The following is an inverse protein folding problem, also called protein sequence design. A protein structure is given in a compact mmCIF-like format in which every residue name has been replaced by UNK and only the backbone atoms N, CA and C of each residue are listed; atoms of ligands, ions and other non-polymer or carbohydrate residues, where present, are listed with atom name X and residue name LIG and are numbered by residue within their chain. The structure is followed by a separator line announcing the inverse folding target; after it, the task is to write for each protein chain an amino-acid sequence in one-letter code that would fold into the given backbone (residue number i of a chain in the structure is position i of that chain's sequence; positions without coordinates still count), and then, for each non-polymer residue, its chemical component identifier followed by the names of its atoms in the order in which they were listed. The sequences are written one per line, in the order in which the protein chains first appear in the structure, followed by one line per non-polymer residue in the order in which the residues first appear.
data_IF_109123530021
#
_entry.id   IF_109123530021
#
_cell.length_a   1.000
_cell.length_b   1.000
_cell.length_c   1.000
_cell.angle_alpha   90.00
_cell.angle_beta   90.00
_cell.angle_gamma   90.00
#
_symmetry.space_group_name_H-M   'P 1'
#
loop_
_entity.id
_entity.type
_entity.pdbx_description
1 polymer ?
#
# COMPACT_ATOMS: atom_id res chain seq x y z
N UNK A 1 -25.38 -18.45 -9.00
CA UNK A 1 -24.12 -19.10 -8.90
C UNK A 1 -23.50 -18.68 -8.29
N UNK A 2 -22.21 -19.46 -7.98
CA UNK A 2 -20.94 -18.74 -7.66
C UNK A 2 -20.26 -18.44 -8.84
N UNK A 3 -20.12 -16.73 -8.79
CA UNK A 3 -19.51 -16.20 -10.46
C UNK A 3 -18.20 -16.07 -10.01
N UNK A 4 -17.49 -15.91 -9.05
CA UNK A 4 -15.94 -15.21 -9.36
C UNK A 4 -15.72 -16.16 -7.99
N UNK A 5 -14.01 -16.67 -7.59
CA UNK A 5 -13.67 -17.09 -6.49
C UNK A 5 -12.55 -16.55 -6.51
N UNK A 6 -12.03 -15.58 -5.67
CA UNK A 6 -10.96 -14.30 -5.38
C UNK A 6 -10.07 -14.19 -4.13
N UNK A 7 -9.05 -15.22 -4.26
CA UNK A 7 -8.04 -15.04 -3.21
C UNK A 7 -7.51 -13.16 -2.84
N UNK A 8 -7.86 -13.29 -1.54
CA UNK A 8 -7.57 -11.99 -0.97
C UNK A 8 -5.99 -11.91 -1.05
N UNK A 9 -5.37 -10.68 -1.37
CA UNK A 9 -3.61 -10.85 -1.51
C UNK A 9 -3.36 -10.89 -0.02
N UNK A 10 -3.44 -10.78 0.84
CA UNK A 10 -2.60 -10.68 2.08
C UNK A 10 -2.90 -12.38 2.42
N UNK A 11 -3.43 -13.55 1.61
CA UNK A 11 -3.69 -15.01 1.31
C UNK A 11 -4.49 -15.19 3.03
N UNK A 12 -5.02 -16.34 3.07
CA UNK A 12 -5.78 -17.61 3.82
C UNK A 12 -7.08 -16.91 3.84
N UNK A 13 -7.19 -16.51 2.60
CA UNK A 13 -9.05 -15.94 2.64
C UNK A 13 -9.36 -15.36 1.50
N UNK A 14 -10.35 -15.98 0.85
CA UNK A 14 -10.79 -16.08 -0.56
C UNK A 14 -12.35 -15.22 -0.55
N UNK A 15 -12.48 -14.70 -1.44
CA UNK A 15 -14.15 -13.57 -2.01
C UNK A 15 -14.95 -14.53 -2.60
N UNK A 16 -15.85 -14.81 -2.45
CA UNK A 16 -17.14 -15.33 -3.01
C UNK A 16 -18.04 -14.61 -3.75
N UNK A 17 -17.99 -14.13 -4.82
CA UNK A 17 -19.22 -13.25 -5.69
C UNK A 17 -20.31 -14.23 -5.97
N UNK A 18 -21.50 -14.25 -5.40
CA UNK A 18 -22.60 -14.70 -5.60
C UNK A 18 -23.70 -14.18 -6.56
N UNK A 19 -23.64 -14.78 -7.43
CA UNK A 19 -25.18 -14.09 -8.41
C UNK A 19 -26.41 -15.03 -7.83
N UNK A 20 -27.46 -13.60 -7.75
CA UNK A 20 -29.09 -14.00 -7.95
C UNK A 20 -29.42 -15.15 -8.59
N UNK A 21 -30.32 -15.96 -7.88
CA UNK A 21 -31.20 -17.09 -8.92
C UNK A 21 -32.05 -16.53 -8.81
N UNK A 22 -33.18 -16.77 -9.68
CA UNK A 22 -34.35 -16.19 -9.65
C UNK A 22 -35.41 -16.77 -8.74
N UNK A 23 -36.01 -16.36 -7.94
CA UNK A 23 -36.96 -16.89 -6.90
C UNK A 23 -36.05 -17.47 -5.90
N UNK A 24 -34.87 -17.43 -5.56
CA UNK A 24 -34.30 -17.80 -4.38
C UNK A 24 -34.12 -16.97 -3.07
N UNK A 25 -34.58 -17.12 -2.21
CA UNK A 25 -34.40 -16.71 -0.69
C UNK A 25 -33.54 -16.61 0.13
N UNK A 26 -32.71 -17.48 -0.24
CA UNK A 26 -31.14 -17.82 0.95
C UNK A 26 -30.56 -18.76 -0.04
N UNK A 27 -29.30 -19.18 0.24
CA UNK A 27 -28.59 -19.52 -0.42
C UNK A 27 -27.08 -20.32 1.14
N UNK A 28 -26.57 -21.04 0.70
CA UNK A 28 -25.56 -21.82 1.51
C UNK A 28 -24.19 -22.51 1.23
N UNK A 29 -23.39 -21.87 1.50
CA UNK A 29 -22.31 -22.41 0.36
C UNK A 29 -21.11 -22.86 1.35
N UNK A 30 -21.15 -24.26 1.03
CA UNK A 30 -20.18 -25.31 1.21
C UNK A 30 -18.56 -25.21 0.99
N UNK A 31 -17.72 -25.50 1.89
CA UNK A 31 -16.11 -25.96 1.48
C UNK A 31 -15.98 -27.25 1.78
N UNK A 32 -14.43 -27.48 0.83
CA UNK A 32 -14.22 -28.99 1.14
C UNK A 32 -12.46 -29.00 -0.05
N UNK A 33 -12.11 -29.77 0.66
CA UNK A 33 -10.39 -30.27 0.04
C UNK A 33 -10.67 -31.18 -1.09
N UNK A 34 -12.00 -31.60 -1.45
CA UNK A 34 -12.70 -32.72 -2.65
C UNK A 34 -13.36 -32.34 -2.89
N UNK A 35 -13.76 -32.45 -4.45
CA UNK A 35 -14.97 -32.29 -5.10
C UNK A 35 -15.99 -33.62 -5.04
N UNK A 36 -16.69 -33.85 -3.42
CA UNK A 36 -17.13 -35.44 -3.15
C UNK A 36 -18.49 -35.13 -2.37
N UNK A 37 -18.93 -33.63 -2.74
CA UNK A 37 -20.16 -32.75 -2.20
C UNK A 37 -21.32 -33.96 -1.88
N UNK A 38 -21.69 -34.57 -0.89
CA UNK A 38 -22.97 -35.19 -0.47
C UNK A 38 -24.23 -34.24 -0.75
N UNK A 39 -24.44 -33.10 -0.98
CA UNK A 39 -25.73 -32.52 -0.61
C UNK A 39 -25.53 -31.21 0.35
N UNK A 40 -26.55 -30.18 0.53
CA UNK A 40 -26.62 -28.79 1.48
C UNK A 40 -26.35 -29.06 2.83
N UNK A 41 -26.66 -30.09 3.24
CA UNK A 41 -25.76 -30.62 4.78
C UNK A 41 -25.03 -31.50 4.72
N UNK A 42 -23.93 -31.81 4.36
CA UNK A 42 -22.64 -32.59 3.92
C UNK A 42 -22.19 -32.53 5.16
N UNK A 43 -21.72 -33.16 6.28
CA UNK A 43 -20.80 -32.87 7.29
C UNK A 43 -19.24 -33.54 7.37
N UNK A 44 -18.85 -33.90 6.01
CA UNK A 44 -17.60 -33.59 5.96
C UNK A 44 -17.30 -32.29 5.10
N UNK A 45 -18.15 -31.20 5.15
CA UNK A 45 -17.98 -29.72 4.22
C UNK A 45 -18.20 -28.71 5.22
N UNK A 46 -16.95 -28.09 5.16
CA UNK A 46 -17.03 -27.23 6.12
C UNK A 46 -18.29 -25.62 5.62
N UNK A 47 -18.99 -25.73 6.73
CA UNK A 47 -19.83 -24.63 5.80
C UNK A 47 -19.34 -23.35 6.33
N UNK A 48 -18.97 -22.41 4.91
CA UNK A 48 -18.50 -21.32 4.68
C UNK A 48 -19.42 -19.93 5.17
N UNK A 49 -20.61 -20.00 4.52
CA UNK A 49 -21.75 -19.08 4.96
C UNK A 49 -23.23 -19.47 4.63
N UNK A 50 -24.38 -19.06 5.29
CA UNK A 50 -25.88 -19.04 4.85
C UNK A 50 -26.42 -18.03 5.57
N UNK A 51 -27.10 -17.21 4.39
CA UNK A 51 -27.84 -16.38 4.53
C UNK A 51 -28.40 -15.83 3.06
N UNK A 52 -28.04 -14.85 2.72
CA UNK A 52 -28.40 -13.91 1.45
C UNK A 52 -27.88 -12.86 0.54
N UNK A 53 -26.67 -12.63 1.41
CA UNK A 53 -25.41 -11.83 0.64
C UNK A 53 -24.90 -12.00 -0.45
N UNK A 54 -24.87 -11.03 -1.25
CA UNK A 54 -23.90 -11.40 -2.32
C UNK A 54 -22.58 -11.76 -2.58
N UNK A 55 -22.19 -11.27 -1.66
CA UNK A 55 -20.71 -11.49 -1.44
C UNK A 55 -20.38 -12.03 -0.05
N UNK A 56 -19.38 -13.18 -0.08
CA UNK A 56 -18.85 -13.70 0.91
C UNK A 56 -17.33 -14.05 0.97
N UNK A 57 -16.86 -13.61 2.53
CA UNK A 57 -15.78 -14.20 2.17
C UNK A 57 -15.28 -15.32 3.57
N UNK A 58 -14.75 -16.29 2.85
CA UNK A 58 -14.22 -17.53 3.36
C UNK A 58 -13.23 -17.21 4.25
N UNK A 59 -12.72 -16.98 5.01
CA UNK A 59 -11.57 -16.80 6.15
C UNK A 59 -10.86 -17.45 7.13
N UNK A 60 -11.72 -18.66 7.55
CA UNK A 60 -11.64 -19.92 8.23
C UNK A 60 -10.93 -20.89 7.83
N UNK A 61 -10.03 -21.06 8.81
CA UNK A 61 -9.01 -22.60 7.95
C UNK A 61 -9.00 -23.10 6.60
N UNK A 62 -8.48 -21.83 6.41
CA UNK A 62 -7.93 -21.80 4.95
C UNK A 62 -6.42 -21.99 4.71
N UNK A 63 -5.42 -22.58 4.35
CA UNK A 63 -4.26 -22.48 4.23
C UNK A 63 -3.57 -21.74 2.84
N UNK A 64 -2.53 -21.09 2.40
CA UNK A 64 -2.25 -20.91 1.45
C UNK A 64 -1.77 -22.02 0.28
N UNK A 65 -1.69 -21.73 -1.05
CA UNK A 65 -1.52 -22.68 -1.78
C UNK A 65 -2.01 -23.74 -1.81
N UNK A 66 -3.28 -24.60 -1.06
CA UNK A 66 -4.12 -25.41 -0.98
C UNK A 66 -5.18 -25.45 -1.80
N UNK A 67 -5.58 -26.04 -2.16
CA UNK A 67 -6.84 -26.02 -3.40
C UNK A 67 -8.08 -26.25 -2.59
N UNK A 68 -9.20 -25.63 -2.71
CA UNK A 68 -10.33 -25.50 -1.97
C UNK A 68 -11.67 -25.91 -2.72
N UNK A 69 -12.39 -26.72 -3.26
CA UNK A 69 -13.86 -26.60 -3.45
C UNK A 69 -14.80 -26.19 -2.97
N UNK A 70 -15.69 -24.85 -3.77
CA UNK A 70 -16.71 -24.24 -2.98
C UNK A 70 -17.83 -24.88 -3.79
N UNK A 71 -19.59 -25.03 -2.97
CA UNK A 71 -20.31 -25.05 -3.84
C UNK A 71 -21.46 -24.54 -2.92
N UNK A 72 -22.38 -23.66 -4.04
CA UNK A 72 -23.58 -23.04 -2.96
C UNK A 72 -25.17 -24.05 -3.77
N UNK A 73 -25.18 -23.82 -2.39
CA UNK A 73 -27.15 -24.61 -2.69
C UNK A 73 -27.71 -23.58 -2.46
N UNK A 74 -28.68 -23.06 -3.28
CA UNK A 74 -29.72 -21.70 -3.54
C UNK A 74 -31.28 -22.57 -3.09
N UNK A 75 -32.07 -22.09 -2.10
CA UNK A 75 -33.28 -22.43 -1.37
C UNK A 75 -34.37 -21.50 -2.62
N UNK A 76 -34.80 -22.57 -3.52
CA UNK A 76 -35.79 -22.19 -4.41
C UNK A 76 -36.65 -22.75 -4.55
N UNK A 77 -37.98 -22.41 -4.07
CA UNK A 77 -39.51 -22.93 -3.90
C UNK A 77 -39.55 -24.54 -3.40
N UNK A 78 -39.10 -24.10 -2.32
CA UNK A 78 -38.54 -25.11 -1.01
C UNK A 78 -37.91 -26.11 -1.11
N UNK A 79 -37.25 -26.00 -2.06
CA UNK A 79 -35.93 -27.43 -2.34
C UNK A 79 -34.65 -26.51 -2.51
N UNK A 80 -33.42 -27.09 -2.12
CA UNK A 80 -32.25 -26.71 -2.11
C UNK A 80 -31.24 -27.14 -3.47
N UNK A 81 -31.47 -26.71 -4.01
CA UNK A 81 -30.54 -26.38 -5.55
C UNK A 81 -29.29 -26.23 -5.59
N UNK A 82 -28.45 -27.16 -6.00
CA UNK A 82 -27.08 -26.66 -5.92
C UNK A 82 -26.35 -26.41 -7.41
N UNK A 83 -25.41 -25.61 -7.18
CA UNK A 83 -24.72 -25.24 -8.19
C UNK A 83 -23.12 -26.13 -8.77
N UNK A 84 -22.98 -25.76 -9.71
CA UNK A 84 -21.64 -25.84 -10.35
C UNK A 84 -20.64 -25.98 -9.40
N UNK A 85 -19.86 -26.43 -9.17
CA UNK A 85 -18.47 -26.55 -7.71
C UNK A 85 -17.34 -25.38 -8.62
N UNK A 86 -17.28 -24.36 -7.80
CA UNK A 86 -16.05 -23.32 -7.98
C UNK A 86 -14.40 -23.98 -6.92
N UNK A 87 -13.81 -23.50 -7.85
CA UNK A 87 -12.66 -23.98 -6.58
C UNK A 87 -11.87 -22.65 -6.63
N UNK A 88 -10.89 -22.50 -5.86
CA UNK A 88 -9.98 -21.02 -5.21
C UNK A 88 -8.86 -21.68 -4.46
N UNK A 89 -7.75 -20.91 -4.74
CA UNK A 89 -6.35 -21.50 -3.70
C UNK A 89 -6.11 -20.02 -3.30
N UNK A 90 -5.92 -19.98 -1.95
CA UNK A 90 -5.63 -18.71 -1.24
C UNK A 90 -4.19 -18.24 -1.85
N UNK A 91 -3.94 -16.87 -1.94
CA UNK A 91 -2.22 -17.20 -2.17
C UNK A 91 -1.95 -15.42 -1.13
N UNK A 92 -0.92 -15.39 -1.28
CA UNK A 92 -0.23 -13.98 -1.16
C UNK A 92 -0.02 -13.29 -2.08
N UNK A 93 -0.19 -12.40 -3.26
CA UNK A 93 0.40 -12.07 -3.61
C UNK A 93 0.53 -10.52 -3.89
N UNK A 94 0.41 -9.64 -2.94
CA UNK A 94 0.49 -8.55 -2.94
C UNK A 94 2.11 -8.12 -2.76
N UNK A 95 2.09 -6.74 -3.84
CA UNK A 95 3.62 -6.05 -3.86
C UNK A 95 3.43 -4.75 -3.71
N UNK A 96 3.83 -4.06 -2.80
CA UNK A 96 3.67 -3.01 -2.08
C UNK A 96 4.21 -1.60 -3.33
N UNK A 97 3.47 -0.84 -3.82
CA UNK A 97 3.61 0.47 -4.63
C UNK A 97 2.87 1.42 -4.59
N UNK A 98 3.12 1.97 -3.03
CA UNK A 98 3.41 2.90 -2.67
C UNK A 98 4.72 3.91 -2.33
N UNK A 99 3.93 4.86 -2.22
CA UNK A 99 5.36 6.16 -2.45
C UNK A 99 6.25 6.49 -0.21
N UNK A 100 6.98 5.73 -0.23
CA UNK A 100 7.48 6.32 0.63
C UNK A 100 8.19 7.63 0.86
N UNK A 101 7.26 8.15 1.13
CA UNK A 101 7.80 10.03 1.34
C UNK A 101 8.74 10.07 2.09
N UNK A 102 8.94 9.05 2.93
CA UNK A 102 10.12 9.93 4.16
C UNK A 102 11.42 9.20 3.90
N UNK A 103 11.14 8.23 2.87
CA UNK A 103 12.59 7.42 2.38
C UNK A 103 13.28 8.15 1.31
N UNK A 104 12.00 8.91 0.50
CA UNK A 104 12.06 9.65 -0.74
C UNK A 104 12.61 11.06 -0.41
N UNK A 105 12.31 11.75 1.06
CA UNK A 105 12.56 12.93 1.53
C UNK A 105 14.04 12.65 1.97
N UNK A 106 14.26 11.77 2.52
CA UNK A 106 15.49 11.93 3.16
C UNK A 106 17.09 11.77 2.18
N UNK A 107 16.54 11.22 1.05
CA UNK A 107 17.20 10.71 -0.10
C UNK A 107 17.50 12.47 -0.32
N UNK A 108 16.84 13.02 -1.17
CA UNK A 108 16.59 14.45 -1.35
C UNK A 108 17.42 15.14 -0.56
N UNK A 109 17.29 14.89 0.40
CA UNK A 109 17.84 16.07 1.59
C UNK A 109 19.25 15.49 1.24
N UNK A 110 19.84 14.52 1.23
CA UNK A 110 21.39 14.04 1.41
C UNK A 110 22.01 14.25 -0.04
N UNK A 111 21.46 14.01 -1.23
CA UNK A 111 21.53 14.72 -2.41
C UNK A 111 21.75 16.49 -2.21
N UNK A 112 20.80 16.89 -1.77
CA UNK A 112 20.75 18.62 -2.09
C UNK A 112 21.97 19.17 -0.73
N UNK A 113 21.98 18.57 0.23
CA UNK A 113 23.02 19.15 1.33
C UNK A 113 24.40 19.08 0.43
N UNK A 114 25.24 17.86 -0.42
CA UNK A 114 26.14 17.73 -0.65
C UNK A 114 26.18 18.52 -1.63
N UNK A 115 25.10 19.11 -2.21
CA UNK A 115 25.59 20.25 -3.17
C UNK A 115 25.97 21.36 -2.52
N UNK A 116 25.10 22.00 -1.74
CA UNK A 116 25.34 23.37 -0.67
C UNK A 116 26.53 22.85 0.25
N UNK A 117 27.42 21.69 0.31
CA UNK A 117 28.68 21.81 0.90
C UNK A 117 29.72 21.96 0.03
N UNK A 118 29.59 21.04 -1.29
CA UNK A 118 30.28 21.92 -2.61
C UNK A 118 30.22 23.07 -2.94
N UNK A 119 29.41 23.73 -2.75
CA UNK A 119 29.31 25.31 -3.23
C UNK A 119 29.86 26.01 -1.92
N UNK A 120 30.66 25.33 -1.01
CA UNK A 120 30.80 25.91 0.48
C UNK A 120 29.95 26.48 1.01
N UNK A 121 29.12 26.90 0.88
CA UNK A 121 27.81 27.45 2.03
C UNK A 121 27.52 26.67 3.66
N UNK A 122 27.98 25.47 3.30
CA UNK A 122 27.70 24.62 4.69
C UNK A 122 29.27 24.17 4.97
N UNK A 123 29.93 24.13 5.65
CA UNK A 123 31.56 23.17 5.78
C UNK A 123 30.22 22.60 7.10
N UNK A 124 30.88 20.92 6.80
CA UNK A 124 30.83 20.10 7.27
C UNK A 124 32.43 18.97 7.53
N UNK A 125 32.93 18.51 8.63
CA UNK A 125 34.18 17.60 8.65
C UNK A 125 34.13 16.90 6.98
N UNK A 126 32.96 16.01 7.44
CA UNK A 126 32.91 14.67 6.49
C UNK A 126 32.70 14.98 4.94
N UNK A 127 32.84 16.63 4.69
CA UNK A 127 32.12 17.37 3.34
C UNK A 127 30.89 16.67 3.02
N UNK A 128 30.46 15.80 4.12
CA UNK A 128 29.02 15.48 3.96
C UNK A 128 28.65 15.84 4.82
N UNK A 129 26.67 16.55 4.81
CA UNK A 129 25.79 17.02 6.56
C UNK A 129 25.28 15.40 6.35
N UNK A 130 25.33 14.80 8.07
CA UNK A 130 24.69 13.49 8.19
C UNK A 130 22.97 13.45 8.18
N UNK A 131 22.27 12.78 7.47
CA UNK A 131 20.60 12.74 7.22
C UNK A 131 20.43 11.69 8.32
N UNK A 132 19.82 12.02 9.50
CA UNK A 132 19.19 10.34 10.33
C UNK A 132 17.41 10.71 10.18
N UNK A 133 17.22 9.72 10.98
CA UNK A 133 15.63 9.00 10.68
C UNK A 133 15.83 9.25 12.22
N UNK A 134 16.53 9.31 12.94
CA UNK A 134 16.46 8.91 14.77
C UNK A 134 17.30 10.76 15.29
N UNK A 135 16.62 10.86 16.33
CA UNK A 135 17.04 12.05 17.09
C UNK A 135 18.63 12.37 17.03
N UNK A 136 19.57 13.03 16.96
CA UNK A 136 20.87 13.28 16.91
C UNK A 136 21.53 13.03 18.93
N UNK A 137 22.61 11.98 18.91
CA UNK A 137 22.61 12.25 20.03
C UNK A 137 24.06 12.80 20.46
N UNK A 138 24.46 13.99 21.13
CA UNK A 138 25.02 14.88 20.93
C UNK A 138 26.85 14.25 21.01
N UNK A 139 27.44 13.42 22.14
CA UNK A 139 28.58 12.60 22.32
C UNK A 139 28.41 12.13 20.47
N UNK A 140 27.76 11.24 19.70
CA UNK A 140 28.29 10.66 18.64
C UNK A 140 28.35 11.38 17.58
N UNK A 141 26.91 12.07 17.48
CA UNK A 141 26.81 12.95 15.91
C UNK A 141 27.93 14.11 15.86
N UNK A 142 28.10 14.50 14.40
CA UNK A 142 28.86 15.32 14.43
C UNK A 142 28.15 16.30 13.79
N UNK A 143 28.26 17.61 14.06
CA UNK A 143 27.41 19.07 13.63
C UNK A 143 27.83 19.81 12.28
N UNK A 144 27.15 20.53 11.56
CA UNK A 144 25.52 20.09 11.64
C UNK A 144 24.84 19.16 11.12
N UNK A 145 23.95 18.33 11.69
CA UNK A 145 23.39 17.41 10.80
C UNK A 145 21.78 17.62 11.13
N UNK A 146 21.21 16.84 10.31
CA UNK A 146 19.39 17.15 9.71
C UNK A 146 18.92 15.67 10.49
N UNK A 147 17.68 15.92 11.15
CA UNK A 147 16.94 14.81 10.99
C UNK A 147 15.47 14.83 10.21
N UNK A 148 14.88 13.53 10.13
CA UNK A 148 13.94 13.38 9.50
C UNK A 148 12.61 12.56 10.44
N UNK A 149 11.58 12.83 11.11
CA UNK A 149 10.87 12.58 11.38
C UNK A 149 9.64 12.12 10.84
N UNK A 150 8.83 10.97 11.00
CA UNK A 150 7.67 10.92 10.86
C UNK A 150 6.56 11.49 12.04
N UNK A 151 5.84 12.01 11.95
CA UNK A 151 4.90 13.19 12.45
C UNK A 151 3.57 11.84 12.96
N UNK A 152 2.91 11.85 11.71
CA UNK A 152 1.78 11.24 11.23
C UNK A 152 1.47 10.85 9.99
N UNK A 153 1.07 9.75 9.86
CA UNK A 153 0.14 9.31 8.25
C UNK A 153 -0.82 8.89 8.55
N UNK A 154 -2.09 9.32 7.78
CA UNK A 154 -3.29 9.24 8.33
C UNK A 154 -4.13 9.17 7.04
N UNK A 155 -4.95 8.36 7.22
CA UNK A 155 -5.92 8.16 5.41
C UNK A 155 -6.61 9.70 5.32
N UNK A 156 -6.25 10.24 4.26
CA UNK A 156 -6.96 11.29 4.28
C UNK A 156 -8.35 11.13 3.40
N UNK A 157 -8.24 10.40 2.59
CA UNK A 157 -9.54 10.50 1.71
C UNK A 157 -9.79 8.88 1.36
N UNK A 158 -10.69 8.04 1.30
CA UNK A 158 -10.92 7.06 0.36
C UNK A 158 -11.76 7.69 -0.73
N UNK A 159 -10.66 7.60 -1.41
CA UNK A 159 -11.13 7.99 -2.77
C UNK A 159 -12.37 6.95 -3.39
N UNK A 160 -13.29 7.29 -4.08
CA UNK A 160 -14.33 7.22 -4.77
C UNK A 160 -13.76 7.83 -6.37
N UNK A 161 -12.92 7.57 -7.26
CA UNK A 161 -12.12 7.91 -8.28
C UNK A 161 -10.99 9.03 -7.35
N UNK A 162 -9.93 8.82 -7.52
CA UNK A 162 -9.05 9.99 -8.71
C UNK A 162 -7.45 9.45 -8.60
N UNK A 163 -6.64 8.68 -9.68
CA UNK A 163 -7.86 7.76 -10.53
C UNK A 163 -6.84 6.39 -9.89
N UNK A 164 -7.81 5.12 -9.56
CA UNK A 164 -9.11 4.32 -10.25
C UNK A 164 -8.55 4.50 -11.66
N UNK A 165 -8.18 3.32 -11.78
CA UNK A 165 -7.97 3.08 -13.20
C UNK A 165 -9.11 2.04 -12.83
N UNK A 166 -10.24 1.55 -13.41
CA UNK A 166 -11.36 0.08 -13.30
C UNK A 166 -10.46 -0.56 -13.66
N UNK A 167 -10.30 -1.76 -13.19
CA UNK A 167 -9.65 -2.71 -13.29
C UNK A 167 -9.65 -2.84 -15.31
N UNK A 168 -8.69 -3.06 -15.57
CA UNK A 168 -8.31 -2.70 -17.02
C UNK A 168 -7.99 -4.41 -17.45
N UNK A 169 -8.40 -4.77 -18.59
CA UNK A 169 -8.09 -6.11 -19.16
C UNK A 169 -7.14 -6.01 -20.08
N UNK A 170 -5.92 -6.39 -19.62
CA UNK A 170 -4.65 -6.56 -20.12
C UNK A 170 -4.74 -7.50 -21.35
N UNK A 171 -4.71 -6.82 -22.59
CA UNK A 171 -5.06 -7.86 -23.50
C UNK A 171 -3.93 -8.57 -24.39
N UNK A 172 -2.62 -8.58 -23.78
CA UNK A 172 -1.05 -9.08 -24.12
C UNK A 172 -1.08 -10.09 -23.00
N UNK A 173 -1.34 -10.00 -21.65
CA UNK A 173 -1.69 -10.92 -20.64
C UNK A 173 -2.79 -11.92 -20.64
N UNK A 174 -3.64 -11.34 -21.03
CA UNK A 174 -5.44 -11.92 -20.92
C UNK A 174 -5.82 -11.60 -19.44
N UNK A 175 -5.38 -10.61 -18.75
CA UNK A 175 -5.55 -10.29 -17.44
C UNK A 175 -6.32 -9.13 -17.24
N UNK A 176 -7.15 -9.12 -16.31
CA UNK A 176 -7.37 -8.46 -15.20
C UNK A 176 -6.31 -7.50 -14.07
N UNK A 177 -5.82 -6.34 -14.31
CA UNK A 177 -5.42 -5.90 -13.86
C UNK A 177 -6.55 -5.08 -12.25
N UNK A 178 -5.89 -5.62 -10.94
CA UNK A 178 -6.85 -5.16 -10.08
C UNK A 178 -5.69 -3.98 -8.78
N UNK A 179 -6.25 -2.87 -8.78
CA UNK A 179 -5.63 -2.02 -7.63
C UNK A 179 -6.38 -1.15 -6.54
N UNK A 180 -5.69 -1.85 -5.24
CA UNK A 180 -6.55 -1.35 -4.00
C UNK A 180 -5.55 -0.71 -3.30
N UNK A 181 -6.48 0.44 -2.43
CA UNK A 181 -5.41 1.37 -1.80
C UNK A 181 -5.75 2.68 -1.87
N UNK A 182 -5.22 3.99 -0.90
CA UNK A 182 -5.95 5.19 -0.64
C UNK A 182 -4.75 6.20 -0.66
N UNK A 183 -5.78 7.67 -0.32
CA UNK A 183 -4.49 8.25 -0.32
C UNK A 183 -4.36 8.76 1.08
N UNK A 184 -3.01 8.66 1.23
CA UNK A 184 -2.47 9.12 2.70
C UNK A 184 -1.80 10.42 3.32
N UNK A 185 -2.42 11.38 3.91
CA UNK A 185 -2.10 12.41 4.48
C UNK A 185 -0.17 12.23 5.64
N UNK A 186 0.29 12.24 4.61
CA UNK A 186 1.72 12.12 5.26
C UNK A 186 2.48 13.67 5.91
N UNK A 187 2.75 14.16 7.51
CA UNK A 187 3.19 14.68 8.23
C UNK A 187 4.69 14.56 8.51
N UNK A 188 5.53 15.14 8.10
CA UNK A 188 7.05 14.93 8.29
C UNK A 188 7.63 15.84 8.95
N UNK A 189 8.85 15.87 9.86
CA UNK A 189 9.36 16.88 10.75
C UNK A 189 10.77 16.54 10.31
N UNK A 190 11.33 17.76 9.63
CA UNK A 190 12.95 18.26 9.52
C UNK A 190 13.27 19.08 10.26
N UNK A 191 14.26 18.28 11.34
CA UNK A 191 14.93 18.74 12.25
C UNK A 191 16.33 19.31 11.67
N UNK A 192 16.85 20.93 11.25
CA UNK A 192 18.39 20.82 10.90
C UNK A 192 18.72 21.17 12.43
N UNK A 193 20.26 20.76 13.12
CA UNK A 193 20.78 20.96 14.02
C UNK A 193 22.36 21.83 13.84
N UNK A 194 22.62 22.81 14.67
CA UNK A 194 23.94 23.23 14.67
C UNK A 194 24.40 23.57 15.58
N UNK A 195 25.44 24.34 16.10
CA UNK A 195 26.15 24.84 17.06
C UNK A 195 26.15 26.13 16.64
N UNK A 196 26.01 26.91 15.38
CA UNK A 196 26.17 28.16 15.58
C UNK A 196 24.75 28.53 14.48
N UNK A 197 24.65 29.90 15.52
CA UNK A 197 22.88 30.75 14.82
C UNK A 197 23.22 31.00 13.42
N UNK A 198 24.51 31.36 12.89
CA UNK A 198 24.63 31.95 11.28
C UNK A 198 24.42 30.67 10.20
N UNK A 199 25.03 29.79 10.57
CA UNK A 199 24.83 27.89 10.18
C UNK A 199 23.25 27.79 10.51
N UNK A 200 22.97 27.62 11.59
CA UNK A 200 21.12 27.23 11.56
C UNK A 200 20.29 28.10 10.51
N UNK A 201 20.64 29.70 9.62
CA UNK A 201 20.02 30.19 9.20
C UNK A 201 20.30 29.60 7.52
N UNK A 202 21.61 29.10 7.42
CA UNK A 202 22.08 28.63 5.88
C UNK A 202 21.25 27.48 5.88
N UNK A 203 21.47 26.57 6.73
CA UNK A 203 20.33 25.41 6.77
C UNK A 203 19.35 25.15 6.28
N UNK A 204 18.32 26.45 7.36
CA UNK A 204 17.15 26.59 6.94
C UNK A 204 16.76 26.86 5.61
N UNK A 205 17.95 27.90 4.84
CA UNK A 205 18.17 28.27 3.33
C UNK A 205 17.88 27.17 2.82
N UNK A 206 18.60 26.33 2.77
CA UNK A 206 19.13 25.29 1.99
C UNK A 206 17.71 23.90 1.71
N UNK A 207 17.34 23.62 3.07
CA UNK A 207 16.06 23.12 2.98
C UNK A 207 15.00 23.43 1.79
N UNK A 208 14.89 24.77 2.36
CA UNK A 208 13.71 25.39 1.62
C UNK A 208 14.03 25.20 0.10
N UNK A 209 15.29 25.51 -0.21
CA UNK A 209 15.98 25.39 -1.56
C UNK A 209 15.89 23.79 -2.15
N UNK A 210 16.24 23.09 -1.36
CA UNK A 210 16.52 21.48 -1.64
C UNK A 210 15.03 21.22 -1.82
N UNK A 211 13.67 21.53 -0.77
CA UNK A 211 12.40 21.39 -1.70
C UNK A 211 11.70 21.94 -3.03
N UNK A 212 11.95 23.10 -3.05
CA UNK A 212 11.60 23.65 -4.48
C UNK A 212 12.27 23.29 -5.54
N UNK A 213 13.27 22.92 -5.46
CA UNK A 213 14.36 22.00 -6.32
C UNK A 213 13.77 21.03 -6.72
N UNK A 214 13.10 19.97 -5.67
CA UNK A 214 12.60 18.78 -5.80
C UNK A 214 11.08 18.55 -6.33
N UNK A 215 10.36 19.56 -6.01
CA UNK A 215 9.20 19.88 -6.60
C UNK A 215 8.57 19.13 -7.98
N UNK A 216 9.36 18.74 -9.02
CA UNK A 216 9.15 18.41 -9.80
C UNK A 216 9.17 16.56 -10.31
N UNK A 217 10.18 16.25 -9.35
CA UNK A 217 10.31 14.91 -8.99
C UNK A 217 9.46 14.56 -7.91
N UNK A 218 9.13 15.22 -6.54
CA UNK A 218 7.69 14.64 -5.79
C UNK A 218 6.15 14.41 -6.43
N UNK A 219 6.09 15.57 -8.06
CA UNK A 219 5.29 15.50 -8.76
C UNK A 219 5.51 14.10 -9.61
N UNK A 220 6.34 13.74 -9.88
CA UNK A 220 6.41 12.20 -10.52
C UNK A 220 5.94 10.85 -9.73
N UNK A 221 6.30 11.26 -8.51
CA UNK A 221 6.01 10.81 -7.35
C UNK A 221 4.49 10.17 -6.91
N UNK A 222 3.55 11.08 -7.53
CA UNK A 222 2.71 11.25 -6.95
C UNK A 222 1.99 12.21 -6.06
N UNK A 223 3.17 12.58 -4.89
CA UNK A 223 2.71 14.06 -4.30
C UNK A 223 2.08 14.88 -4.38
N UNK A 224 0.88 15.17 -3.67
CA UNK A 224 0.09 16.80 -3.87
C UNK A 224 0.09 16.83 -2.98
N UNK A 225 -0.40 18.82 -3.16
CA UNK A 225 -0.54 19.78 -1.92
C UNK A 225 0.33 19.58 -0.65
N UNK A 226 1.81 19.86 -1.67
CA UNK A 226 2.88 19.69 -1.24
C UNK A 226 2.95 21.31 -0.09
N UNK A 227 2.89 21.14 1.27
CA UNK A 227 2.97 22.16 2.30
C UNK A 227 4.30 22.37 2.79
N UNK A 228 4.96 23.77 3.67
CA UNK A 228 5.82 23.72 3.90
C UNK A 228 5.80 24.43 4.48
N UNK A 229 6.14 24.07 6.31
CA UNK A 229 6.47 25.72 7.18
C UNK A 229 7.69 25.32 7.87
N UNK A 230 8.50 26.74 8.23
CA UNK A 230 9.76 26.63 9.17
C UNK A 230 9.23 27.67 10.24
N UNK A 231 10.17 27.13 11.43
CA UNK A 231 10.02 27.87 12.58
C UNK A 231 11.70 27.60 13.21
N UNK A 232 11.91 28.32 13.81
CA UNK A 232 13.66 28.85 14.61
C UNK A 232 13.02 28.25 15.96
N UNK A 233 14.03 27.23 16.45
CA UNK A 233 13.61 26.91 17.92
C UNK A 233 15.33 26.74 18.21
N UNK A 234 15.17 27.18 19.73
CA UNK A 234 16.06 27.05 20.48
C UNK A 234 16.47 26.06 22.05
N UNK A 235 17.40 25.21 21.72
CA UNK A 235 17.16 24.44 22.91
C UNK A 235 18.91 24.89 23.55
N UNK A 236 18.55 25.61 24.63
CA UNK A 236 19.19 25.87 25.43
C UNK A 236 19.42 24.94 26.93
N UNK A 237 18.51 23.75 26.99
CA UNK A 237 18.06 23.00 28.40
C UNK A 237 18.47 21.74 28.52
N UNK A 238 18.56 20.67 26.92
CA UNK A 238 18.71 19.40 26.84
C UNK A 238 20.37 18.77 26.69
N UNK A 239 20.71 19.92 26.44
CA UNK A 239 22.30 19.69 25.58
C UNK A 239 23.35 20.12 26.58
N UNK A 240 24.48 19.71 27.15
CA UNK A 240 25.30 20.26 27.71
C UNK A 240 26.21 21.50 27.17
N UNK A 241 25.62 22.00 25.39
CA UNK A 241 26.03 23.07 24.59
C UNK A 241 24.78 23.53 23.95
N UNK A 242 24.86 24.79 24.32
CA UNK A 242 23.79 25.44 23.66
C UNK A 242 23.34 24.66 21.81
N UNK A 243 22.13 24.33 21.62
CA UNK A 243 22.25 24.05 20.05
C UNK A 243 20.76 25.00 19.72
N UNK A 244 21.34 25.11 18.13
CA UNK A 244 20.55 25.81 17.55
C UNK A 244 19.31 24.58 16.75
N UNK A 245 18.36 25.17 16.58
CA UNK A 245 17.78 24.25 16.14
C UNK A 245 16.74 25.25 14.70
N UNK A 246 16.71 24.40 13.85
CA UNK A 246 15.44 25.21 12.86
C UNK A 246 14.27 23.29 12.33
N UNK A 247 12.97 23.69 13.05
CA UNK A 247 12.03 22.79 12.63
C UNK A 247 11.12 23.27 11.31
N UNK A 248 11.44 22.19 10.55
CA UNK A 248 10.43 22.85 8.87
C UNK A 248 9.27 21.23 9.32
N UNK A 249 8.29 21.40 9.37
CA UNK A 249 7.21 20.85 9.06
C UNK A 249 6.88 20.43 7.30
N UNK A 250 6.99 19.52 6.87
CA UNK A 250 6.34 19.29 5.40
C UNK A 250 5.54 18.37 5.49
N UNK A 251 4.13 18.60 5.08
CA UNK A 251 3.25 18.08 4.82
C UNK A 251 2.45 17.66 3.21
N UNK A 252 2.64 16.38 2.98
CA UNK A 252 1.48 16.19 1.41
C UNK A 252 0.79 14.73 1.52
N UNK A 253 -0.18 14.85 0.85
CA UNK A 253 -0.84 13.93 0.34
C UNK A 253 0.13 13.13 -0.34
N UNK A 254 -0.04 11.65 -0.17
CA UNK A 254 0.61 10.55 -1.31
C UNK A 254 0.01 9.37 -1.77
N UNK A 255 -0.06 8.42 -2.35
CA UNK A 255 -0.33 7.51 -2.52
C UNK A 255 0.23 5.96 -1.64
N UNK A 256 -0.64 5.62 -0.85
CA UNK A 256 -0.57 4.46 -0.49
C UNK A 256 -1.65 3.00 -1.17
N UNK A 257 -1.21 2.34 -2.04
CA UNK A 257 -1.49 1.36 -2.74
C UNK A 257 -0.88 -0.44 -3.03
N UNK A 258 -1.76 -0.94 -2.91
CA UNK A 258 -0.93 -2.51 -2.87
C UNK A 258 -1.31 -2.83 -4.68
N UNK A 259 -0.30 -3.55 -5.39
CA UNK A 259 -0.56 -3.89 -6.48
C UNK A 259 -0.98 -5.36 -5.98
N UNK A 260 -2.27 -6.18 -6.77
CA UNK A 260 -2.29 -6.94 -6.63
C UNK A 260 -2.12 -8.00 -7.98
N UNK A 261 -0.59 -8.88 -7.96
CA UNK A 261 -1.17 -10.04 -9.19
C UNK A 261 -2.21 -10.85 -9.30
N UNK A 262 -3.06 -11.05 -10.01
CA UNK A 262 -4.59 -11.79 -9.92
C UNK A 262 -4.00 -13.14 -10.94
N UNK A 263 -3.77 -14.33 -10.01
CA UNK A 263 -3.48 -15.74 -10.68
C UNK A 263 -4.48 -16.41 -11.11
N UNK A 264 -5.44 -15.92 -11.28
CA UNK A 264 -6.72 -16.94 -11.81
C UNK A 264 -7.34 -16.38 -13.37
N UNK A 265 -6.14 -16.64 -14.12
CA UNK A 265 -6.08 -16.75 -15.83
C UNK A 265 -5.77 -18.67 -16.01
N UNK A 266 -6.72 -19.40 -15.91
CA UNK A 266 -7.10 -20.62 -16.79
C UNK A 266 -6.34 -20.75 -18.20
N UNK A 267 -4.59 -20.67 -18.08
CA UNK A 267 -3.76 -21.22 -19.43
C UNK A 267 -4.51 -22.48 -19.66
N UNK A 268 -5.62 -22.67 -20.75
CA UNK A 268 -5.78 -23.36 -21.91
C UNK A 268 -6.97 -23.50 -22.54
N UNK A 269 -6.94 -22.86 -23.60
CA UNK A 269 -7.73 -23.64 -24.80
C UNK A 269 -6.53 -23.67 -26.05
N UNK A 270 -6.24 -25.23 -26.05
CA UNK A 270 -5.59 -25.45 -27.52
C UNK A 270 -6.87 -25.66 -28.57
N UNK A 271 -6.53 -24.16 -29.05
CA UNK A 271 -7.89 -24.46 -30.66
C UNK A 271 -6.36 -24.53 -32.15
N UNK A 272 -6.22 -26.12 -32.22
CA UNK A 272 -5.58 -26.52 -33.34
C UNK A 272 -6.50 -26.32 -34.05
N UNK A 273 -5.97 -25.12 -35.01
CA UNK A 273 -6.85 -24.79 -36.42
C UNK A 273 -6.41 -25.62 -37.07
N UNK A 274 -7.59 -26.69 -37.55
CA UNK A 274 -7.29 -27.57 -39.08
C UNK A 274 -7.66 -26.83 -40.00
N UNK A 275 -7.21 -26.45 -41.21
CA UNK A 275 -6.74 -25.72 -41.92
C UNK A 275 -7.62 -27.12 -42.72
N UNK A 276 -8.95 -26.59 -43.59
CA UNK A 276 -9.94 -27.68 -44.90
C UNK A 276 -9.54 -26.65 -45.76
N UNK A 277 -9.10 -27.00 -46.86
CA UNK A 277 -8.90 -26.27 -48.11
C UNK A 277 -10.38 -25.83 -48.46
#
# INVERSE_FOLDING_TARGET
MIRFVQPIASGNAIRLLLSLVAGAGKWRVLRKETDDFSGFDDPNAFLVYEGDEGTVVDHQFLVNDQLYYYKAYYWVNSAWLASATATGMPHASYEEASTDVLSLLRDRLDYGFRVEVERGVITHEYNAVPILTAPPVFEDTRWPCVTVHLESESPAERGLGEAFMPDFYNQDEDAWEVHEGWLASVQLQIVTWSLNPDERIEMRKAVRRIIQANLSLFDHEGMIKIETSQRDVEDFTSYQAPVYQSMCSFSCIAPAQIRMDDPNIIRQVNSTIVFTE
#
